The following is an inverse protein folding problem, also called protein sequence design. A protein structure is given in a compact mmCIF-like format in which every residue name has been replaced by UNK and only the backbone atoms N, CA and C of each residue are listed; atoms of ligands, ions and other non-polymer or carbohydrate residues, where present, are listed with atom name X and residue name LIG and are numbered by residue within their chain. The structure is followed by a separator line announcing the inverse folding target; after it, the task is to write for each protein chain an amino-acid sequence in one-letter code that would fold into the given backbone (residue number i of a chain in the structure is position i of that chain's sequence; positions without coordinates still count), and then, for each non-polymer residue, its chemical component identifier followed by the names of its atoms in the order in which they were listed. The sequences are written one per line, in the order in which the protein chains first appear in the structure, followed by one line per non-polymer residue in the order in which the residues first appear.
data_IF_451999794167
#
_entry.id   IF_451999794167
#
_cell.length_a   1.000
_cell.length_b   1.000
_cell.length_c   1.000
_cell.angle_alpha   90.00
_cell.angle_beta   90.00
_cell.angle_gamma   90.00
#
_symmetry.space_group_name_H-M   'P 1'
#
loop_
_entity.id
_entity.type
_entity.pdbx_description
1 polymer ?
#
# COMPACT_ATOMS: atom_id res chain seq x y z
N UNK A 1 11.30 14.13 5.19
CA UNK A 1 10.70 15.44 5.80
C UNK A 1 10.90 14.73 6.83
N UNK A 2 10.97 15.80 8.49
CA UNK A 2 10.51 15.10 9.41
C UNK A 2 9.36 15.49 9.57
N UNK A 3 8.34 15.23 10.43
CA UNK A 3 6.87 15.10 9.80
C UNK A 3 6.57 16.69 11.57
N UNK A 4 6.21 17.63 11.20
CA UNK A 4 5.53 18.62 12.20
C UNK A 4 5.16 17.93 12.97
N UNK A 5 4.92 18.13 14.32
CA UNK A 5 4.73 17.55 15.44
C UNK A 5 3.39 18.87 16.06
N UNK A 6 2.33 18.56 16.47
CA UNK A 6 1.09 19.72 17.05
C UNK A 6 1.91 20.03 18.01
N UNK A 7 1.43 21.42 18.55
CA UNK A 7 2.08 22.30 19.80
C UNK A 7 1.03 21.55 20.71
N UNK A 8 1.87 21.32 22.16
CA UNK A 8 1.42 20.53 22.89
C UNK A 8 1.82 21.10 24.06
N UNK A 9 0.94 21.09 25.63
CA UNK A 9 0.96 21.82 26.93
C UNK A 9 0.61 20.65 27.44
N UNK A 10 1.38 20.86 28.82
CA UNK A 10 1.38 20.00 29.85
C UNK A 10 0.48 20.90 30.70
N UNK A 11 -0.37 20.18 31.12
CA UNK A 11 -1.70 20.49 32.22
C UNK A 11 -1.37 19.49 33.41
N UNK A 12 -1.93 20.10 34.40
CA UNK A 12 -1.46 19.39 36.64
C UNK A 12 -3.07 19.61 36.47
N UNK A 13 -3.65 17.99 36.96
CA UNK A 13 -4.43 17.75 38.10
C UNK A 13 -4.19 17.50 39.13
N UNK A 14 -4.23 17.21 40.31
CA UNK A 14 -4.07 16.70 41.36
C UNK A 14 -3.02 16.03 41.13
N UNK A 15 -1.48 16.37 40.68
CA UNK A 15 -0.46 15.80 41.02
C UNK A 15 -0.23 14.52 39.67
N UNK A 16 -1.40 14.85 38.90
CA UNK A 16 -1.24 13.69 37.31
C UNK A 16 -1.22 14.87 35.96
N UNK A 17 -0.30 14.45 35.64
CA UNK A 17 0.37 15.26 34.11
C UNK A 17 -0.66 14.87 32.85
N UNK A 18 -1.08 15.45 31.86
CA UNK A 18 -1.83 15.75 31.51
C UNK A 18 -1.35 16.11 29.49
N UNK A 19 -0.45 15.52 28.84
CA UNK A 19 0.02 16.15 27.72
C UNK A 19 -1.22 16.50 26.76
N UNK A 20 -1.51 18.09 26.43
CA UNK A 20 -2.66 17.83 25.61
C UNK A 20 -2.42 18.93 24.53
N UNK A 21 -2.99 18.55 22.93
CA UNK A 21 -3.10 19.32 21.87
C UNK A 21 -3.41 20.83 22.35
N UNK A 22 -2.82 22.18 21.95
CA UNK A 22 -3.36 23.86 22.23
C UNK A 22 -4.40 23.67 21.20
N UNK A 23 -4.33 23.15 19.96
CA UNK A 23 -5.67 23.47 18.74
C UNK A 23 -6.78 22.86 19.38
N UNK A 24 -6.80 22.01 20.38
CA UNK A 24 -7.51 21.02 20.59
C UNK A 24 -8.34 21.57 21.67
N UNK A 25 -7.43 21.97 23.04
CA UNK A 25 -7.82 22.81 24.11
C UNK A 25 -8.59 24.21 23.43
N UNK A 26 -8.02 24.87 22.30
CA UNK A 26 -8.94 25.99 22.11
C UNK A 26 -10.07 25.72 21.66
N UNK A 27 -10.19 24.95 20.50
CA UNK A 27 -11.17 24.37 19.80
C UNK A 27 -12.55 24.22 20.71
N UNK A 28 -12.14 23.11 21.70
CA UNK A 28 -13.62 22.64 22.63
C UNK A 28 -13.71 23.69 23.74
N UNK A 29 -12.66 24.60 24.30
CA UNK A 29 -13.13 26.04 25.27
C UNK A 29 -14.23 26.55 24.65
N UNK A 30 -14.17 26.96 23.30
CA UNK A 30 -14.58 28.07 22.66
C UNK A 30 -16.18 27.60 22.05
N UNK A 31 -15.79 26.65 21.38
CA UNK A 31 -17.18 25.59 20.39
C UNK A 31 -18.01 25.34 21.72
N UNK A 32 -17.36 24.60 22.75
CA UNK A 32 -18.68 23.98 23.87
C UNK A 32 -18.99 22.74 23.01
N UNK A 33 -18.07 22.05 22.15
CA UNK A 33 -18.22 21.00 22.09
C UNK A 33 -16.96 19.79 21.67
N UNK A 34 -16.92 18.40 21.99
CA UNK A 34 -15.62 17.31 21.45
C UNK A 34 -15.94 17.33 20.09
N UNK A 35 -15.19 17.56 19.23
CA UNK A 35 -14.57 17.08 17.73
C UNK A 35 -13.90 15.63 17.92
N UNK A 36 -13.93 14.57 16.99
CA UNK A 36 -13.39 13.74 16.74
C UNK A 36 -12.11 14.47 16.15
N UNK A 37 -12.06 14.71 15.34
CA UNK A 37 -10.65 15.27 15.13
C UNK A 37 -10.85 17.30 14.44
N UNK A 38 -9.74 17.63 14.94
CA UNK A 38 -9.44 19.46 14.67
C UNK A 38 -8.25 19.62 13.92
N UNK A 39 -8.50 20.54 12.94
CA UNK A 39 -7.59 20.70 11.68
C UNK A 39 -7.54 22.25 11.42
N UNK A 40 -6.41 22.54 10.97
CA UNK A 40 -6.30 23.91 10.48
C UNK A 40 -6.59 24.24 9.08
N UNK A 41 -7.47 25.03 8.57
CA UNK A 41 -7.88 25.60 7.78
C UNK A 41 -6.59 25.67 6.75
N UNK A 42 -5.99 26.91 7.17
CA UNK A 42 -4.46 27.25 5.96
C UNK A 42 -3.12 25.99 6.01
N UNK A 43 -3.40 24.78 6.97
CA UNK A 43 -2.49 23.64 7.22
C UNK A 43 -1.28 24.22 7.98
N UNK A 44 -1.44 25.27 8.40
CA UNK A 44 -0.40 25.45 9.48
C UNK A 44 -0.88 25.25 11.02
N UNK A 45 -0.07 24.30 11.10
CA UNK A 45 -0.03 23.63 12.37
C UNK A 45 0.24 24.88 14.00
N UNK A 46 0.85 25.71 13.82
CA UNK A 46 1.18 27.12 14.43
C UNK A 46 0.07 27.64 14.87
N UNK A 47 -0.87 28.31 13.66
CA UNK A 47 -1.65 29.04 13.64
C UNK A 47 -2.79 28.42 14.74
N UNK A 48 -2.95 29.14 15.75
CA UNK A 48 -4.31 27.99 16.91
C UNK A 48 -5.25 28.99 16.78
N UNK A 49 -5.31 30.12 16.17
CA UNK A 49 -6.82 30.80 15.98
C UNK A 49 -7.91 30.79 16.30
N UNK A 50 -8.93 30.66 16.44
CA UNK A 50 -10.16 29.91 16.81
C UNK A 50 -10.91 29.80 15.48
N UNK A 51 -10.29 30.76 14.60
CA UNK A 51 -11.21 30.89 12.87
C UNK A 51 -10.60 30.25 12.47
N UNK A 52 -9.00 30.19 12.34
CA UNK A 52 -8.42 28.99 12.04
C UNK A 52 -8.82 27.34 12.07
N UNK A 53 -9.53 27.31 12.91
CA UNK A 53 -9.70 25.71 13.58
C UNK A 53 -10.90 24.96 12.95
N UNK A 54 -11.26 24.01 12.55
CA UNK A 54 -12.37 23.37 12.28
C UNK A 54 -12.46 21.76 12.93
N UNK A 55 -13.37 21.71 13.71
CA UNK A 55 -13.76 20.23 14.30
C UNK A 55 -14.85 19.64 13.27
N UNK A 56 -14.26 18.45 13.17
CA UNK A 56 -15.03 17.36 11.91
C UNK A 56 -14.54 15.60 12.42
N UNK A 57 -15.64 15.05 11.94
CA UNK A 57 -14.94 13.71 11.67
C UNK A 57 -14.14 12.87 11.27
N UNK A 58 -13.71 12.12 11.73
CA UNK A 58 -12.63 10.96 10.94
C UNK A 58 -13.07 10.85 9.26
N UNK A 59 -14.24 10.42 9.00
CA UNK A 59 -14.58 10.38 7.90
C UNK A 59 -14.56 11.70 7.04
N UNK A 60 -14.93 12.68 7.53
CA UNK A 60 -14.38 13.66 6.80
C UNK A 60 -13.14 14.34 6.29
N UNK A 61 -12.32 13.87 7.18
CA UNK A 61 -11.08 14.36 6.97
C UNK A 61 -10.77 13.21 6.25
N UNK A 62 -10.99 11.79 6.32
CA UNK A 62 -10.44 10.79 5.42
C UNK A 62 -11.12 11.25 3.97
N UNK A 63 -12.23 12.17 3.71
CA UNK A 63 -12.62 12.15 2.78
C UNK A 63 -11.90 13.67 1.78
N UNK A 64 -11.16 14.76 3.03
CA UNK A 64 -10.47 15.54 2.26
C UNK A 64 -9.43 15.09 2.26
N UNK A 65 -8.66 14.22 2.66
CA UNK A 65 -6.89 13.65 2.32
C UNK A 65 -7.59 12.93 0.75
N UNK A 66 -8.33 11.69 0.73
CA UNK A 66 -8.45 11.43 -0.87
C UNK A 66 -8.53 12.15 -1.39
N UNK A 67 -9.49 13.80 -1.36
CA UNK A 67 -9.74 14.48 -2.58
C UNK A 67 -8.37 14.87 -2.90
N UNK A 68 -7.40 15.72 -1.73
CA UNK A 68 -6.21 15.86 -2.52
C UNK A 68 -4.85 15.03 -2.69
N UNK A 69 -5.25 13.51 -2.74
CA UNK A 69 -4.71 12.81 -2.90
C UNK A 69 -4.85 12.62 -4.72
N UNK A 70 -6.03 12.54 -4.79
CA UNK A 70 -6.27 11.88 -6.02
C UNK A 70 -6.14 12.98 -6.75
N UNK A 71 -5.89 14.68 -6.78
CA UNK A 71 -5.78 15.34 -7.70
C UNK A 71 -4.08 15.73 -8.43
N UNK A 72 -3.69 14.46 -7.97
CA UNK A 72 -2.09 14.07 -8.57
C UNK A 72 -1.68 12.63 -8.85
N UNK A 73 -2.68 11.78 -8.44
CA UNK A 73 -2.15 10.07 -8.79
C UNK A 73 -2.21 10.10 -10.21
N UNK A 74 -1.36 10.29 -11.24
CA UNK A 74 -1.41 9.51 -12.44
C UNK A 74 -1.39 8.21 -12.40
N UNK A 75 -2.10 7.60 -12.83
CA UNK A 75 -2.30 6.61 -12.61
C UNK A 75 -1.09 5.64 -13.15
N UNK A 76 -0.09 5.30 -12.41
CA UNK A 76 1.03 4.49 -12.94
C UNK A 76 0.64 2.95 -13.81
N UNK A 77 1.51 3.04 -14.75
CA UNK A 77 1.49 2.25 -16.00
C UNK A 77 2.02 0.96 -15.39
N UNK A 78 1.26 -0.29 -15.38
CA UNK A 78 1.80 -1.53 -15.27
C UNK A 78 2.10 -2.63 -16.54
N UNK A 79 3.65 -3.14 -16.54
CA UNK A 79 3.85 -3.60 -17.60
C UNK A 79 2.59 -5.23 -17.40
N UNK A 80 1.87 -5.76 -18.06
CA UNK A 80 1.72 -6.82 -18.64
C UNK A 80 2.56 -7.91 -18.87
N UNK A 81 2.97 -9.00 -19.22
CA UNK A 81 3.38 -10.09 -19.75
C UNK A 81 2.85 -11.22 -20.02
N UNK A 82 2.18 -11.62 -21.12
CA UNK A 82 1.40 -13.35 -21.40
C UNK A 82 3.00 -13.96 -21.36
N UNK A 83 3.14 -15.35 -20.15
CA UNK A 83 4.04 -16.03 -20.26
C UNK A 83 4.07 -16.89 -21.38
N UNK A 84 2.46 -17.74 -21.77
CA UNK A 84 2.43 -18.56 -22.92
C UNK A 84 3.07 -17.88 -24.23
N UNK A 85 2.96 -16.29 -24.82
CA UNK A 85 2.76 -15.79 -26.01
C UNK A 85 3.93 -15.03 -25.65
N UNK A 86 4.44 -14.66 -24.43
CA UNK A 86 5.75 -13.22 -24.36
C UNK A 86 5.29 -12.58 -24.88
N UNK A 87 3.84 -12.05 -25.42
CA UNK A 87 3.82 -10.59 -25.36
C UNK A 87 3.61 -9.47 -24.62
N UNK A 88 3.84 -8.53 -24.43
CA UNK A 88 4.14 -7.52 -23.72
C UNK A 88 3.33 -6.17 -23.90
N UNK A 89 2.49 -5.86 -23.00
CA UNK A 89 1.38 -4.83 -23.13
C UNK A 89 1.65 -3.98 -21.58
N UNK A 90 1.50 -2.43 -21.90
CA UNK A 90 1.61 -1.42 -21.14
C UNK A 90 0.08 -0.88 -20.80
N UNK A 91 -0.65 -1.55 -19.61
CA UNK A 91 -1.70 -1.07 -19.09
C UNK A 91 -2.12 -0.27 -18.01
N UNK A 92 -3.13 0.31 -18.06
CA UNK A 92 -3.91 1.08 -16.98
C UNK A 92 -5.51 0.93 -16.67
N UNK A 93 -5.44 0.25 -15.42
CA UNK A 93 -7.00 -0.29 -15.12
C UNK A 93 -7.39 0.86 -14.06
N UNK A 94 -8.46 0.96 -14.43
CA UNK A 94 -9.57 1.74 -13.66
C UNK A 94 -8.99 1.30 -12.14
N UNK A 95 -9.35 2.47 -11.11
CA UNK A 95 -8.63 2.39 -9.83
C UNK A 95 -10.14 1.50 -9.22
N UNK A 96 -9.99 0.49 -8.44
CA UNK A 96 -11.06 -0.07 -7.62
C UNK A 96 -11.61 -1.26 -8.37
N UNK A 97 -11.12 -1.31 -9.31
CA UNK A 97 -12.08 -2.88 -10.46
C UNK A 97 -11.37 -3.73 -9.94
N UNK A 98 -11.97 -4.82 -10.33
CA UNK A 98 -11.45 -6.40 -10.21
C UNK A 98 -10.00 -6.85 -10.62
N UNK A 99 -9.57 -6.22 -12.18
CA UNK A 99 -8.61 -6.04 -12.92
C UNK A 99 -7.60 -5.64 -11.90
N UNK A 100 -7.79 -4.02 -11.52
CA UNK A 100 -6.63 -3.03 -10.81
C UNK A 100 -6.01 -4.03 -9.81
N UNK A 101 -6.84 -4.40 -8.78
CA UNK A 101 -6.67 -5.28 -7.31
C UNK A 101 -6.18 -6.35 -7.72
N UNK A 102 -6.52 -7.14 -9.03
CA UNK A 102 -5.96 -8.03 -9.72
C UNK A 102 -3.98 -8.02 -9.43
N UNK A 103 -3.73 -7.33 -10.86
CA UNK A 103 -2.59 -6.48 -11.34
C UNK A 103 -1.68 -5.86 -9.88
N UNK A 104 -2.73 -5.28 -9.23
CA UNK A 104 -1.90 -4.80 -8.50
C UNK A 104 -1.50 -5.88 -7.07
N UNK A 105 -1.91 -6.65 -6.87
CA UNK A 105 -1.28 -7.84 -5.95
C UNK A 105 -0.10 -8.84 -6.21
N UNK A 106 -0.59 -8.74 -7.70
CA UNK A 106 1.17 -9.51 -8.79
C UNK A 106 2.11 -8.11 -8.85
N UNK A 107 1.49 -7.33 -8.63
CA UNK A 107 3.14 -6.09 -8.96
C UNK A 107 3.53 -5.77 -7.19
N UNK A 108 2.33 -5.81 -6.28
CA UNK A 108 3.17 -6.23 -4.52
C UNK A 108 3.53 -7.55 -4.57
N UNK A 109 3.96 -8.85 -5.55
CA UNK A 109 4.51 -9.86 -5.39
C UNK A 109 3.72 -10.64 -3.99
N UNK A 110 2.75 -10.33 -3.87
CA UNK A 110 1.35 -11.12 -3.32
C UNK A 110 1.91 -12.83 -3.39
N UNK A 111 1.44 -12.37 -5.05
CA UNK A 111 0.88 -13.65 -5.97
C UNK A 111 2.37 -13.47 -7.41
N UNK A 112 2.36 -14.38 -8.02
CA UNK A 112 3.30 -14.35 -9.23
C UNK A 112 2.40 -13.48 -10.37
N UNK A 113 1.24 -14.24 -10.68
CA UNK A 113 0.69 -13.66 -11.94
C UNK A 113 -0.86 -13.72 -11.25
N UNK A 114 -1.89 -13.29 -12.08
CA UNK A 114 -3.12 -12.93 -12.03
C UNK A 114 -3.92 -13.22 -13.63
N UNK A 115 -4.57 -14.23 -13.53
CA UNK A 115 -5.43 -14.84 -14.66
C UNK A 115 -4.23 -15.32 -15.61
N UNK A 116 -3.09 -15.42 -14.75
CA UNK A 116 -1.66 -16.66 -16.33
C UNK A 116 -0.80 -15.62 -16.64
N UNK A 117 -1.29 -14.22 -16.71
CA UNK A 117 -0.15 -13.39 -17.03
C UNK A 117 0.73 -12.62 -15.55
N UNK A 118 1.61 -12.32 -16.14
CA UNK A 118 2.86 -11.73 -15.09
C UNK A 118 2.00 -10.15 -14.90
N UNK A 119 2.87 -9.50 -13.60
CA UNK A 119 2.31 -8.35 -13.69
C UNK A 119 3.49 -7.17 -12.74
N UNK A 120 4.09 -6.36 -13.14
CA UNK A 120 4.84 -5.69 -13.16
C UNK A 120 5.01 -4.37 -13.21
N UNK A 121 5.37 -3.30 -11.99
CA UNK A 121 6.10 -2.05 -12.77
C UNK A 121 7.86 -2.25 -13.12
N UNK A 122 7.70 -1.06 -14.49
CA UNK A 122 8.79 -1.36 -15.35
C UNK A 122 10.24 -1.23 -14.57
N UNK A 123 10.41 -0.51 -13.49
CA UNK A 123 11.53 -0.25 -12.48
C UNK A 123 11.67 -0.92 -11.65
N UNK A 124 10.65 -2.20 -11.34
CA UNK A 124 10.10 -3.34 -9.94
C UNK A 124 10.99 -4.88 -11.08
N UNK A 125 10.57 -4.85 -12.31
CA UNK A 125 11.17 -6.46 -13.22
C UNK A 125 11.93 -7.09 -12.15
N UNK A 126 13.14 -6.55 -11.97
CA UNK A 126 14.56 -7.53 -11.12
C UNK A 126 13.49 -7.99 -9.55
N UNK A 127 13.01 -7.11 -8.81
CA UNK A 127 12.36 -7.72 -7.58
C UNK A 127 11.28 -9.08 -7.98
N UNK A 128 10.68 -8.83 -9.14
CA UNK A 128 10.45 -9.90 -9.69
C UNK A 128 10.80 -11.22 -9.88
N UNK A 129 11.49 -10.82 -10.57
CA UNK A 129 12.18 -11.74 -10.96
C UNK A 129 12.82 -12.82 -9.45
N UNK A 130 14.16 -12.11 -8.81
CA UNK A 130 14.20 -12.50 -7.22
C UNK A 130 13.48 -13.10 -6.47
N UNK A 131 11.79 -12.82 -6.26
CA UNK A 131 10.97 -13.43 -5.97
C UNK A 131 10.24 -14.66 -6.08
N UNK A 132 10.01 -14.56 -8.03
CA UNK A 132 10.51 -16.41 -8.70
C UNK A 132 11.43 -16.87 -8.36
N UNK A 133 12.94 -16.91 -8.12
CA UNK A 133 13.69 -17.72 -7.89
C UNK A 133 13.64 -17.92 -6.30
N UNK A 134 13.41 -17.45 -5.53
CA UNK A 134 13.26 -17.46 -4.51
C UNK A 134 12.54 -18.46 -4.01
N UNK A 135 11.19 -18.45 -4.83
CA UNK A 135 9.66 -19.55 -5.07
C UNK A 135 10.16 -20.84 -4.92
N UNK A 136 11.34 -20.62 -5.97
CA UNK A 136 12.05 -21.78 -7.06
C UNK A 136 12.83 -22.65 -5.68
N UNK A 137 13.56 -21.71 -4.86
CA UNK A 137 14.60 -22.69 -4.41
C UNK A 137 13.61 -22.63 -2.94
N UNK A 138 12.57 -22.05 -2.15
CA UNK A 138 11.85 -22.71 -1.07
C UNK A 138 11.03 -24.13 -1.76
N UNK A 139 10.52 -23.95 -2.92
CA UNK A 139 9.98 -25.37 -3.68
C UNK A 139 10.91 -26.78 -3.72
N UNK A 140 12.27 -26.10 -3.69
CA UNK A 140 13.17 -27.57 -4.24
C UNK A 140 13.36 -27.49 -2.53
N UNK A 141 13.41 -27.21 -1.52
CA UNK A 141 14.18 -27.12 -0.01
C UNK A 141 12.66 -27.90 0.15
N UNK A 142 11.18 -27.78 -0.31
CA UNK A 142 10.59 -28.58 0.49
C UNK A 142 10.00 -30.26 -0.35
N UNK A 143 10.53 -30.04 -1.52
CA UNK A 143 10.68 -31.42 -1.94
C UNK A 143 12.07 -32.18 -1.32
N UNK A 144 12.92 -31.67 -1.27
CA UNK A 144 14.44 -32.59 -0.42
C UNK A 144 13.82 -32.86 0.91
N UNK A 145 12.92 -32.44 1.45
CA UNK A 145 12.61 -32.99 2.57
C UNK A 145 11.86 -34.16 3.43
N UNK A 146 11.82 -34.71 2.09
CA UNK A 146 10.74 -35.80 2.13
C UNK A 146 9.49 -35.41 3.23
N UNK A 147 8.93 -34.82 3.46
CA UNK A 147 7.73 -34.51 4.16
C UNK A 147 6.56 -34.77 3.07
N UNK A 148 6.58 -33.92 1.99
CA UNK A 148 5.46 -33.64 1.08
C UNK A 148 5.01 -35.17 0.56
N UNK A 149 3.10 -34.84 0.84
CA UNK A 149 2.74 -36.04 0.38
C UNK A 149 2.66 -35.96 -1.37
N UNK A 150 2.58 -36.93 -2.50
CA UNK A 150 2.61 -37.86 -3.57
C UNK A 150 1.86 -36.66 -4.44
N UNK A 151 0.49 -36.00 -4.19
CA UNK A 151 0.22 -34.78 -4.80
C UNK A 151 0.54 -33.26 -4.59
N UNK A 152 1.15 -33.11 -3.50
CA UNK A 152 2.19 -32.07 -3.09
C UNK A 152 3.38 -32.28 -3.96
N UNK A 153 3.85 -33.31 -3.70
CA UNK A 153 4.82 -33.19 -4.72
C UNK A 153 4.73 -32.89 -6.57
N UNK A 154 3.73 -33.42 -6.62
CA UNK A 154 3.48 -33.14 -8.18
C UNK A 154 2.64 -31.78 -8.47
N UNK A 155 2.43 -30.98 -7.33
CA UNK A 155 1.75 -29.62 -7.65
C UNK A 155 2.96 -28.92 -7.68
N UNK A 156 3.79 -29.01 -6.76
CA UNK A 156 5.27 -27.97 -6.28
C UNK A 156 5.75 -28.27 -7.69
N UNK A 157 5.96 -29.56 -8.58
CA UNK A 157 6.94 -29.42 -9.24
C UNK A 157 6.34 -28.45 -10.67
N UNK A 158 4.77 -28.79 -10.73
CA UNK A 158 4.15 -27.87 -11.75
C UNK A 158 4.34 -26.35 -11.46
N UNK A 159 4.81 -25.92 -10.30
CA UNK A 159 4.47 -24.48 -9.81
C UNK A 159 6.41 -24.03 -10.68
N UNK A 160 7.41 -24.88 -9.94
CA UNK A 160 8.79 -25.29 -10.64
C UNK A 160 8.44 -24.88 -11.95
N UNK A 161 7.82 -25.69 -12.77
CA UNK A 161 7.99 -25.47 -14.15
C UNK A 161 7.14 -24.17 -14.58
N UNK A 162 6.29 -23.97 -14.33
CA UNK A 162 5.73 -22.54 -14.57
C UNK A 162 6.53 -21.18 -14.47
N UNK A 163 7.05 -21.36 -12.96
CA UNK A 163 8.29 -20.52 -12.66
C UNK A 163 9.63 -20.02 -13.75
N UNK A 164 9.56 -21.91 -14.26
CA UNK A 164 11.12 -21.72 -14.93
C UNK A 164 10.71 -20.84 -16.40
N UNK A 165 9.41 -21.20 -16.97
CA UNK A 165 8.69 -20.28 -17.70
C UNK A 165 8.34 -18.88 -18.14
N UNK A 166 8.36 -18.66 -16.62
CA UNK A 166 8.18 -16.84 -16.35
C UNK A 166 9.77 -16.60 -16.77
N UNK A 167 10.49 -17.06 -15.53
CA UNK A 167 11.64 -16.60 -15.62
C UNK A 167 12.74 -16.07 -16.79
N UNK A 168 12.05 -17.65 -17.99
CA UNK A 168 12.56 -17.64 -19.55
C UNK A 168 11.53 -16.55 -20.31
N UNK A 169 10.83 -16.07 -19.77
CA UNK A 169 10.04 -14.84 -20.82
C UNK A 169 10.42 -13.55 -20.38
N UNK A 170 11.06 -13.76 -19.04
CA UNK A 170 11.51 -12.22 -18.17
C UNK A 170 12.70 -11.92 -18.45
N UNK A 171 13.37 -12.57 -19.14
CA UNK A 171 14.40 -12.58 -19.88
C UNK A 171 15.16 -12.17 -21.26
N UNK A 172 13.92 -11.75 -21.95
CA UNK A 172 13.61 -11.93 -23.18
C UNK A 172 13.16 -10.53 -23.61
N UNK A 173 12.34 -10.20 -22.32
CA UNK A 173 12.07 -8.37 -22.50
C UNK A 173 12.79 -7.77 -21.51
#
# INVERSE_FOLDING_TARGET
MKGKTAVRVALWCEDIRFDKIVARLVFEAFNGYIPECVVHRDGDIYNNSLDNLIGMTRSELSRKAVSKTNSKRTQREICRVNPDTGEVSFVKYKPHSTKYRGALRACYLIRVTYRGDLYFYPEKKFELVEEIKARIKQNNYLLSTGIPSLEMVKRIKRYNLNYKKYLEVLQTI
#
